data_IF_000741996247
#
_entry.id   IF_000741996247
#
_cell.length_a   1.000
_cell.length_b   1.000
_cell.length_c   1.000
_cell.angle_alpha   90.00
_cell.angle_beta   90.00
_cell.angle_gamma   90.00
#
_symmetry.space_group_name_H-M   'P 1'
#
loop_
_entity.id
_entity.type
_entity.pdbx_description
1 polymer ?
#
# COMPACT_ATOMS: atom_id res chain seq x y z
N UNK A 1 10.58 51.71 35.73
CA UNK A 1 10.73 50.37 35.52
C UNK A 1 11.38 49.54 35.45
N UNK A 2 11.66 48.87 36.92
CA UNK A 2 12.99 48.27 37.10
C UNK A 2 12.72 47.00 36.14
N UNK A 3 14.34 46.38 35.88
CA UNK A 3 14.43 45.64 34.96
C UNK A 3 14.24 44.16 35.73
N UNK A 4 13.39 43.21 35.25
CA UNK A 4 13.54 41.38 35.94
C UNK A 4 14.74 40.85 36.03
N UNK A 5 15.18 41.23 37.45
CA UNK A 5 16.66 40.81 38.09
C UNK A 5 16.81 38.91 37.65
N UNK A 6 17.86 37.79 37.60
CA UNK A 6 18.10 37.17 37.54
C UNK A 6 17.36 35.65 38.19
N UNK A 7 16.41 36.02 38.95
CA UNK A 7 15.09 35.09 39.33
C UNK A 7 14.14 35.08 38.82
N UNK A 8 13.80 35.59 37.27
CA UNK A 8 12.54 35.92 36.21
C UNK A 8 13.20 34.26 34.93
N UNK A 9 14.27 34.05 35.32
CA UNK A 9 14.09 33.05 34.29
C UNK A 9 13.00 31.95 34.40
N UNK A 10 12.27 31.74 33.67
CA UNK A 10 11.56 30.22 34.32
C UNK A 10 12.05 29.20 34.39
N UNK A 11 12.18 28.17 35.72
CA UNK A 11 12.67 27.16 35.69
C UNK A 11 13.26 26.19 34.76
N UNK A 12 12.16 26.01 33.72
CA UNK A 12 12.51 25.24 32.76
C UNK A 12 13.27 25.55 31.91
N UNK A 13 14.63 26.81 32.34
CA UNK A 13 15.29 27.04 30.89
C UNK A 13 16.53 26.59 31.95
N UNK A 14 16.32 26.54 33.22
CA UNK A 14 17.89 26.48 34.08
C UNK A 14 18.47 25.11 33.75
N UNK A 15 19.79 24.58 33.59
CA UNK A 15 20.30 23.54 33.53
C UNK A 15 21.07 22.78 34.56
N UNK A 16 20.62 23.44 35.74
CA UNK A 16 21.11 23.28 37.31
C UNK A 16 19.86 22.55 37.73
N UNK A 17 18.62 23.04 37.43
CA UNK A 17 17.40 22.48 37.86
C UNK A 17 17.00 20.76 37.35
N UNK A 18 17.42 19.88 38.55
CA UNK A 18 17.23 18.52 38.56
C UNK A 18 15.89 18.39 38.04
N UNK A 19 14.81 19.06 37.79
CA UNK A 19 13.59 18.36 37.56
C UNK A 19 13.58 17.69 36.54
N UNK A 20 12.79 16.45 37.21
CA UNK A 20 12.56 15.60 36.13
C UNK A 20 12.11 16.18 34.28
N UNK A 21 12.72 15.81 33.52
CA UNK A 21 12.53 16.40 32.34
C UNK A 21 11.40 15.17 31.92
N UNK A 22 10.21 15.57 31.36
CA UNK A 22 9.30 14.70 30.73
C UNK A 22 10.15 13.84 30.09
N UNK A 23 10.30 12.66 29.84
CA UNK A 23 10.85 11.79 29.06
C UNK A 23 10.97 11.30 28.07
N UNK A 24 11.42 12.25 27.00
CA UNK A 24 11.22 11.93 25.73
C UNK A 24 10.45 10.69 25.06
N UNK A 25 9.84 10.42 24.37
CA UNK A 25 8.82 9.77 24.34
C UNK A 25 9.64 8.67 23.71
N UNK A 26 9.74 7.10 24.47
CA UNK A 26 10.35 6.03 24.06
C UNK A 26 9.98 5.55 22.77
N UNK A 27 8.84 5.93 21.96
CA UNK A 27 8.29 5.88 20.47
C UNK A 27 8.47 6.64 19.59
N UNK A 28 9.85 7.11 19.64
CA UNK A 28 10.29 7.34 18.53
C UNK A 28 10.59 6.18 17.12
N UNK A 29 10.78 6.26 15.93
CA UNK A 29 10.75 5.49 15.47
C UNK A 29 11.90 4.51 15.04
N UNK A 30 12.84 5.57 15.43
CA UNK A 30 13.87 5.08 15.73
C UNK A 30 14.15 3.81 17.05
N UNK A 31 13.47 3.93 18.26
CA UNK A 31 13.45 3.17 19.17
C UNK A 31 12.68 1.98 19.22
N UNK A 32 11.48 1.85 18.50
CA UNK A 32 10.91 1.33 18.06
C UNK A 32 11.62 -0.10 16.74
N UNK A 33 12.63 0.62 16.23
CA UNK A 33 13.37 -0.40 15.18
C UNK A 33 14.26 -0.44 15.97
N UNK A 34 15.25 0.02 16.84
CA UNK A 34 16.15 -0.22 17.87
C UNK A 34 15.71 -1.37 18.46
N UNK A 35 14.58 -1.77 18.92
CA UNK A 35 13.95 -2.34 19.83
C UNK A 35 13.32 -4.03 18.98
N UNK A 36 13.19 -3.51 17.94
CA UNK A 36 13.05 -4.78 16.93
C UNK A 36 14.24 -5.47 16.81
N UNK A 37 15.30 -4.96 16.01
CA UNK A 37 16.33 -5.33 16.03
C UNK A 37 16.77 -5.98 17.05
N UNK A 38 16.99 -5.65 18.27
CA UNK A 38 17.62 -6.58 19.34
C UNK A 38 16.84 -7.90 19.67
N UNK A 39 15.48 -7.41 19.45
CA UNK A 39 14.76 -8.86 19.02
C UNK A 39 15.11 -10.12 18.13
N UNK A 40 15.14 -9.44 17.18
CA UNK A 40 15.99 -10.10 15.99
C UNK A 40 17.13 -10.91 16.40
N UNK A 41 18.01 -10.07 16.74
CA UNK A 41 19.52 -10.76 17.11
C UNK A 41 19.90 -11.30 18.94
N UNK A 42 18.59 -11.67 19.16
CA UNK A 42 18.64 -12.45 20.13
C UNK A 42 19.31 -13.60 19.77
N UNK A 43 18.35 -14.29 18.81
CA UNK A 43 18.17 -15.62 18.19
C UNK A 43 18.96 -15.48 16.71
N UNK A 44 20.01 -15.31 16.25
CA UNK A 44 20.36 -15.46 14.94
C UNK A 44 20.37 -16.49 14.21
N UNK A 45 20.48 -17.48 14.92
CA UNK A 45 20.10 -18.40 14.06
C UNK A 45 18.86 -19.43 13.80
N UNK A 46 17.91 -18.46 13.97
CA UNK A 46 16.35 -18.85 13.39
C UNK A 46 15.98 -18.23 12.11
N UNK A 47 15.16 -18.81 11.24
CA UNK A 47 15.05 -18.11 9.82
C UNK A 47 13.92 -17.38 9.84
N UNK A 48 14.16 -16.25 9.18
CA UNK A 48 13.43 -15.17 9.10
C UNK A 48 12.57 -15.52 8.28
N UNK A 49 11.11 -15.98 8.30
CA UNK A 49 9.57 -15.93 7.14
C UNK A 49 9.51 -14.53 6.93
N UNK A 50 10.12 -13.88 5.79
CA UNK A 50 9.24 -12.84 5.35
C UNK A 50 7.81 -13.13 4.47
N UNK A 51 7.04 -12.08 5.06
CA UNK A 51 5.39 -12.41 4.46
C UNK A 51 5.65 -12.57 2.99
N UNK A 52 4.89 -13.55 2.33
CA UNK A 52 4.79 -13.41 0.94
C UNK A 52 4.11 -12.22 0.28
N UNK A 53 4.03 -11.60 -0.78
CA UNK A 53 3.09 -11.12 -1.50
C UNK A 53 1.82 -11.59 -1.41
N UNK A 54 0.66 -10.67 -0.45
CA UNK A 54 -0.76 -10.50 0.01
C UNK A 54 -1.37 -11.64 -1.38
N UNK A 55 -1.84 -12.82 -1.94
CA UNK A 55 -2.95 -13.06 -2.94
C UNK A 55 -4.21 -12.15 -2.83
N UNK A 56 -4.07 -11.45 -3.95
CA UNK A 56 -5.28 -10.78 -4.36
C UNK A 56 -6.64 -11.69 -4.35
N UNK A 57 -7.95 -10.76 -3.51
CA UNK A 57 -8.77 -12.10 -3.64
C UNK A 57 -9.50 -11.38 -5.17
N UNK A 58 -9.31 -12.34 -5.49
CA UNK A 58 -9.99 -12.99 -7.00
C UNK A 58 -10.59 -13.92 -7.57
N UNK A 59 -11.72 -14.07 -8.60
CA UNK A 59 -12.87 -14.72 -8.82
C UNK A 59 -11.67 -16.15 -8.59
N UNK A 60 -10.49 -16.30 -9.48
CA UNK A 60 -9.71 -17.66 -9.15
C UNK A 60 -9.37 -18.10 -7.58
N UNK A 61 -9.62 -16.96 -6.76
CA UNK A 61 -9.15 -17.77 -5.50
C UNK A 61 -10.98 -17.82 -4.53
N UNK A 62 -11.63 -17.95 -5.16
CA UNK A 62 -12.99 -18.16 -4.68
C UNK A 62 -12.97 -19.64 -4.56
N UNK A 63 -13.75 -20.68 -3.44
CA UNK A 63 -13.99 -22.07 -3.76
C UNK A 63 -15.66 -22.07 -4.89
N UNK A 64 -14.86 -22.83 -5.74
CA UNK A 64 -15.52 -22.98 -6.55
C UNK A 64 -17.16 -23.79 -5.89
N UNK A 65 -18.05 -23.40 -6.78
CA UNK A 65 -19.33 -23.40 -6.29
C UNK A 65 -19.29 -25.30 -6.77
N UNK A 66 -20.05 -26.06 -5.74
CA UNK A 66 -19.97 -27.73 -5.37
C UNK A 66 -20.40 -28.17 -6.75
N UNK A 67 -19.83 -28.85 -7.33
CA UNK A 67 -20.44 -29.88 -8.75
C UNK A 67 -21.47 -30.54 -8.03
N UNK A 68 -21.62 -31.37 -7.04
CA UNK A 68 -22.88 -32.24 -6.84
C UNK A 68 -23.28 -31.51 -5.41
N UNK A 69 -24.63 -31.29 -5.45
CA UNK A 69 -25.27 -30.97 -4.19
C UNK A 69 -25.93 -32.12 -3.49
N UNK A 70 -25.78 -32.86 -2.93
CA UNK A 70 -26.05 -34.17 -2.00
C UNK A 70 -27.48 -33.99 -1.90
N UNK A 71 -28.09 -32.98 -1.02
CA UNK A 71 -29.60 -32.30 -0.30
C UNK A 71 -30.18 -32.07 -0.96
N UNK A 72 -30.50 -32.14 -2.23
CA UNK A 72 -31.28 -31.88 -3.07
C UNK A 72 -33.08 -32.38 -2.81
N UNK A 73 -33.86 -31.55 -2.38
CA UNK A 73 -35.27 -32.22 -2.20
C UNK A 73 -36.03 -31.81 -3.45
N UNK A 74 -37.17 -32.96 -3.26
CA UNK A 74 -37.93 -33.21 -4.71
C UNK A 74 -38.36 -32.20 -5.63
N UNK A 75 -38.40 -31.73 -6.94
CA UNK A 75 -38.88 -30.48 -7.15
C UNK A 75 -40.31 -29.98 -6.88
N UNK A 76 -41.13 -31.27 -6.44
CA UNK A 76 -42.41 -30.41 -5.95
C UNK A 76 -42.61 -30.17 -4.32
N UNK A 77 -41.23 -30.45 -3.54
CA UNK A 77 -41.75 -30.95 -2.32
C UNK A 77 -41.32 -29.22 -1.47
N UNK A 78 -42.41 -29.32 -0.86
CA UNK A 78 -42.32 -27.82 -0.01
C UNK A 78 -41.55 -27.06 0.54
N UNK A 79 -41.47 -26.00 0.82
CA UNK A 79 -40.39 -25.34 1.40
C UNK A 79 -39.68 -25.68 2.61
N UNK A 80 -38.47 -26.19 2.95
CA UNK A 80 -38.55 -26.42 4.44
C UNK A 80 -37.56 -25.55 5.41
N UNK A 81 -37.74 -25.87 6.27
CA UNK A 81 -37.53 -24.52 7.15
C UNK A 81 -35.62 -23.99 7.28
N UNK A 82 -35.15 -24.87 6.66
CA UNK A 82 -33.59 -24.70 6.04
C UNK A 82 -33.61 -23.68 4.89
N UNK A 83 -34.30 -23.96 3.80
CA UNK A 83 -34.34 -23.29 2.93
C UNK A 83 -34.16 -21.79 2.36
N UNK A 84 -34.48 -21.10 3.51
CA UNK A 84 -34.33 -19.86 3.70
C UNK A 84 -32.96 -19.52 3.94
N UNK A 85 -32.35 -20.09 4.70
CA UNK A 85 -30.77 -20.45 4.63
C UNK A 85 -29.71 -20.35 4.12
N UNK A 86 -30.08 -21.61 3.28
CA UNK A 86 -29.39 -21.72 2.02
C UNK A 86 -29.33 -20.91 1.13
N UNK A 87 -30.64 -20.58 0.44
CA UNK A 87 -31.21 -19.29 -0.28
C UNK A 87 -30.10 -17.71 0.11
N UNK A 88 -30.34 -17.59 1.24
CA UNK A 88 -29.42 -16.47 1.73
C UNK A 88 -27.67 -16.79 1.69
N UNK A 89 -27.00 -18.25 2.09
CA UNK A 89 -25.87 -18.05 1.51
C UNK A 89 -25.36 -18.15 0.21
N UNK A 90 -26.34 -18.89 -0.87
CA UNK A 90 -25.80 -19.12 -1.94
C UNK A 90 -26.24 -17.50 -2.46
N UNK A 91 -27.17 -16.82 -2.35
CA UNK A 91 -27.34 -15.73 -2.57
C UNK A 91 -25.75 -14.42 -1.58
N UNK A 92 -25.38 -14.81 -1.25
CA UNK A 92 -24.32 -13.99 -0.31
C UNK A 92 -22.80 -14.39 -1.37
N UNK A 93 -22.60 -15.56 -1.76
CA UNK A 93 -21.78 -16.16 -2.16
C UNK A 93 -21.94 -15.94 -3.88
N UNK A 94 -22.78 -15.60 -4.35
CA UNK A 94 -22.89 -15.33 -5.67
C UNK A 94 -22.96 -13.48 -5.91
N UNK A 95 -23.47 -12.66 -4.54
CA UNK A 95 -23.16 -11.32 -4.84
C UNK A 95 -21.80 -10.73 -4.56
N UNK A 96 -21.06 -11.56 -3.72
CA UNK A 96 -19.71 -11.99 -3.58
C UNK A 96 -19.03 -12.63 -4.87
N UNK A 97 -19.46 -13.05 -5.63
CA UNK A 97 -18.40 -13.76 -6.87
C UNK A 97 -18.85 -12.43 -8.40
N UNK A 98 -20.20 -12.02 -8.03
CA UNK A 98 -20.19 -10.52 -9.03
C UNK A 98 -19.31 -9.83 -8.95
N UNK A 99 -19.46 -9.04 -7.80
CA UNK A 99 -18.76 -7.85 -7.48
C UNK A 99 -17.22 -7.96 -7.44
N UNK A 100 -16.81 -9.46 -7.32
CA UNK A 100 -15.38 -9.36 -7.28
C UNK A 100 -14.94 -9.32 -8.67
N UNK A 101 -16.03 -9.86 -9.83
CA UNK A 101 -15.95 -10.47 -11.12
C UNK A 101 -15.71 -8.68 -11.92
N UNK A 102 -17.00 -7.65 -11.19
CA UNK A 102 -17.00 -6.67 -11.60
C UNK A 102 -15.55 -5.63 -11.35
N UNK A 103 -14.85 -5.85 -10.08
CA UNK A 103 -13.66 -4.94 -9.63
C UNK A 103 -12.40 -5.53 -10.13
N UNK A 104 -12.28 -6.72 -10.87
CA UNK A 104 -11.28 -7.32 -11.67
C UNK A 104 -11.48 -6.92 -12.90
N UNK A 105 -12.16 -6.46 -13.53
CA UNK A 105 -12.60 -5.76 -15.12
C UNK A 105 -12.45 -4.25 -15.29
N UNK A 106 -13.03 -3.93 -13.87
CA UNK A 106 -12.96 -2.59 -13.59
C UNK A 106 -11.00 -1.87 -13.35
N UNK A 107 -10.52 -2.80 -13.01
CA UNK A 107 -8.87 -3.09 -12.58
C UNK A 107 -7.86 -3.10 -13.38
N UNK A 108 -8.29 -3.69 -14.18
CA UNK A 108 -8.02 -4.21 -15.82
C UNK A 108 -8.02 -3.00 -16.59
N UNK A 109 -9.44 -2.60 -16.65
CA UNK A 109 -9.41 -1.32 -17.59
C UNK A 109 -8.54 -0.45 -16.98
N UNK A 110 -8.44 0.25 -15.90
CA UNK A 110 -7.94 0.87 -15.17
C UNK A 110 -6.28 0.74 -15.44
N UNK A 111 -5.79 -0.26 -15.36
CA UNK A 111 -4.54 -0.45 -15.37
C UNK A 111 -4.05 -0.28 -17.08
N UNK A 112 -4.85 -1.01 -18.02
CA UNK A 112 -4.85 -0.59 -19.49
C UNK A 112 -4.50 0.81 -20.04
N UNK A 113 -5.44 1.46 -19.29
CA UNK A 113 -5.60 2.92 -19.46
C UNK A 113 -4.24 3.77 -18.99
N UNK A 114 -3.96 3.09 -17.67
CA UNK A 114 -2.87 4.06 -17.46
C UNK A 114 -1.70 3.56 -18.04
N UNK A 115 -1.60 2.02 -18.27
CA UNK A 115 -0.04 1.95 -19.41
C UNK A 115 -0.62 2.78 -20.42
N UNK A 116 -1.08 2.99 -21.00
CA UNK A 116 -1.40 4.08 -22.63
C UNK A 116 -0.65 5.51 -22.06
N UNK A 117 -1.45 5.86 -21.21
CA UNK A 117 -1.20 6.85 -20.61
C UNK A 117 0.26 7.14 -20.23
N UNK A 118 1.05 6.21 -19.71
CA UNK A 118 2.29 6.27 -19.03
C UNK A 118 3.49 6.03 -20.44
N UNK A 119 2.70 5.50 -21.75
CA UNK A 119 3.47 5.56 -22.78
C UNK A 119 3.45 6.42 -23.58
N UNK A 120 2.07 6.76 -23.85
CA UNK A 120 2.06 8.52 -24.69
C UNK A 120 3.16 9.69 -23.85
N UNK A 121 2.78 9.86 -22.63
CA UNK A 121 3.83 10.87 -21.68
C UNK A 121 5.00 10.40 -21.47
N UNK A 122 5.27 9.19 -21.83
CA UNK A 122 7.16 8.57 -22.23
C UNK A 122 7.57 9.13 -23.78
N UNK A 123 6.56 8.85 -24.47
CA UNK A 123 6.66 9.23 -26.26
C UNK A 123 7.05 10.77 -26.64
N UNK A 124 6.18 11.19 -25.63
CA UNK A 124 6.11 12.68 -25.47
C UNK A 124 7.43 13.76 -24.89
N UNK A 125 7.94 12.87 -23.67
CA UNK A 125 9.03 12.99 -23.35
C UNK A 125 10.24 13.02 -23.99
N UNK A 126 10.41 11.76 -24.68
CA UNK A 126 11.57 10.98 -25.44
C UNK A 126 11.68 12.01 -26.78
N UNK A 127 10.34 12.39 -27.11
CA UNK A 127 10.34 13.62 -28.94
C UNK A 127 11.00 14.94 -28.08
N UNK A 128 10.60 15.27 -27.15
CA UNK A 128 11.17 16.57 -26.63
C UNK A 128 12.69 16.15 -26.36
N UNK A 129 13.19 15.37 -25.55
CA UNK A 129 14.24 15.50 -25.05
C UNK A 129 15.18 15.00 -26.65
N UNK A 130 14.69 14.51 -27.61
CA UNK A 130 15.45 14.20 -28.73
C UNK A 130 15.93 15.35 -29.54
N UNK A 131 14.46 16.13 -29.68
CA UNK A 131 14.65 17.35 -30.45
C UNK A 131 15.91 18.56 -29.66
N UNK A 132 15.86 18.47 -28.60
CA UNK A 132 17.15 19.28 -27.01
C UNK A 132 18.20 18.93 -27.73
N UNK A 133 18.18 17.40 -27.51
CA UNK A 133 20.08 16.54 -27.59
C UNK A 133 20.23 17.23 -29.76
N UNK A 134 19.14 16.95 -30.56
CA UNK A 134 19.68 17.36 -31.66
C UNK A 134 19.96 18.57 -31.87
N UNK A 135 19.29 19.39 -31.52
CA UNK A 135 19.70 21.25 -31.28
C UNK A 135 21.29 21.50 -30.58
N UNK A 136 21.15 20.99 -29.37
CA UNK A 136 22.59 20.65 -28.48
C UNK A 136 23.53 20.20 -28.98
N UNK A 137 23.53 19.40 -29.94
CA UNK A 137 24.83 18.09 -31.22
C UNK A 137 25.18 19.59 -32.40
N UNK A 138 23.82 20.08 -32.79
CA UNK A 138 24.41 20.75 -33.92
C UNK A 138 25.14 22.18 -33.49
N UNK A 139 24.53 22.68 -32.23
CA UNK A 139 25.23 24.24 -32.02
C UNK A 139 26.48 23.82 -31.20
N UNK A 140 26.68 22.50 -30.59
CA UNK A 140 28.15 22.06 -30.30
C UNK A 140 29.13 21.73 -31.76
N UNK A 141 28.67 21.35 -32.98
CA UNK A 141 29.36 20.68 -34.50
C UNK A 141 29.85 22.42 -34.28
N UNK A 142 28.37 23.53 -34.56
CA UNK A 142 29.42 24.66 -35.11
C UNK A 142 30.56 25.34 -34.21
N UNK A 143 30.39 24.91 -33.30
CA UNK A 143 31.32 25.62 -32.30
C UNK A 143 32.35 24.75 -32.39
N UNK A 144 32.38 23.51 -32.89
CA UNK A 144 33.84 23.09 -32.93
C UNK A 144 34.27 23.25 -34.15
N UNK A 145 33.40 23.52 -35.41
CA UNK A 145 33.93 23.84 -36.76
C UNK A 145 34.64 25.66 -36.84
N UNK A 146 34.32 26.29 -35.23
CA UNK A 146 34.63 27.72 -35.33
C UNK A 146 36.20 27.80 -34.81
N UNK A 147 36.68 26.73 -34.08
CA UNK A 147 38.11 26.71 -33.82
C UNK A 147 38.65 25.83 -34.65
#
# INVERSE_FOLDING_TARGET
>A
MSEPGPESIPTSADRRSNRPLKRRALNTPLSEQASQISSLFRDPSKELKLPEASRQKNTTNLPPPPEIVANVQGSSAGAGSGEFHVYKASRRREYERLRLMQSEVDREKGDEEWEMEREETRRRDEEKTEKNRKRREKRNAAKKKSN
#
